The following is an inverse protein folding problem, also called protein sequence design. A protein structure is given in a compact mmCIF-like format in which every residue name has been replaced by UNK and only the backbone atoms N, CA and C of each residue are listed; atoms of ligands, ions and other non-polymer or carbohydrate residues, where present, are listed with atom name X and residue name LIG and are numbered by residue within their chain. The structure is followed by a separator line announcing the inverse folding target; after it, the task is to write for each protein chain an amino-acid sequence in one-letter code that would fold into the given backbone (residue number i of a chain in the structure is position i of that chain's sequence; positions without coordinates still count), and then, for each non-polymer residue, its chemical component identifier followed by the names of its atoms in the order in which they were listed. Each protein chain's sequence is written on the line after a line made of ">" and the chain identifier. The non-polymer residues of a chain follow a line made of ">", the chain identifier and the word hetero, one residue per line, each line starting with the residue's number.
data_IF_310100172643
#
_entry.id   IF_310100172643
#
_cell.length_a   1.000
_cell.length_b   1.000
_cell.length_c   1.000
_cell.angle_alpha   90.00
_cell.angle_beta   90.00
_cell.angle_gamma   90.00
#
_symmetry.space_group_name_H-M   'P 1'
#
loop_
_entity.id
_entity.type
_entity.pdbx_description
1 polymer ?
#
# COMPACT_ATOMS: atom_id res chain seq x y z
N UNK A 1 -7.38 56.03 -29.51
CA UNK A 1 -6.38 54.75 -29.03
C UNK A 1 -6.56 53.99 -29.05
N UNK A 2 -6.45 52.73 -30.23
CA UNK A 2 -6.92 51.89 -29.95
C UNK A 2 -5.86 50.54 -29.56
N UNK A 3 -6.16 50.31 -28.91
CA UNK A 3 -5.47 48.80 -28.07
C UNK A 3 -6.11 47.79 -28.46
N UNK A 4 -4.75 47.44 -29.22
CA UNK A 4 -4.93 45.59 -29.45
C UNK A 4 -3.49 44.91 -29.42
N UNK A 5 -3.38 44.56 -27.73
CA UNK A 5 -2.36 43.82 -27.39
C UNK A 5 -2.11 42.26 -27.93
N UNK A 6 -0.97 42.85 -28.51
CA UNK A 6 -0.13 41.00 -29.42
C UNK A 6 0.06 40.48 -28.36
N UNK A 7 -0.47 39.23 -28.07
CA UNK A 7 0.47 38.15 -27.19
C UNK A 7 0.04 36.74 -27.56
N UNK A 8 0.96 36.33 -28.90
CA UNK A 8 1.59 35.23 -27.91
C UNK A 8 0.84 34.04 -27.92
N UNK A 9 -0.09 33.30 -28.47
CA UNK A 9 -0.55 31.68 -27.92
C UNK A 9 1.03 31.19 -28.53
N UNK A 10 1.43 30.81 -27.08
CA UNK A 10 2.77 29.91 -27.24
C UNK A 10 2.08 28.31 -27.40
N UNK A 11 2.05 28.16 -28.76
CA UNK A 11 1.67 26.54 -28.33
C UNK A 11 2.68 25.50 -27.78
N UNK A 12 2.47 25.62 -26.51
CA UNK A 12 3.20 24.75 -25.88
C UNK A 12 2.14 23.28 -26.24
N UNK A 13 3.31 23.14 -27.06
CA UNK A 13 3.07 21.63 -27.88
C UNK A 13 3.21 20.83 -26.49
N UNK A 14 3.16 20.64 -25.58
CA UNK A 14 2.81 19.73 -24.62
C UNK A 14 3.89 18.55 -24.97
N UNK A 15 4.80 19.08 -24.17
CA UNK A 15 5.97 17.63 -24.40
C UNK A 15 5.34 16.79 -23.88
N UNK A 16 4.95 15.83 -24.26
CA UNK A 16 4.15 14.82 -23.95
C UNK A 16 5.26 14.45 -22.80
N UNK A 17 5.36 14.15 -21.83
CA UNK A 17 5.45 13.70 -20.53
C UNK A 17 5.43 12.35 -20.35
N UNK A 18 5.48 11.60 -21.24
CA UNK A 18 5.67 10.50 -21.28
C UNK A 18 7.05 10.20 -20.04
N UNK A 19 6.45 10.37 -18.96
CA UNK A 19 7.18 10.03 -17.66
C UNK A 19 8.23 8.88 -18.43
N UNK A 20 8.74 8.96 -18.61
CA UNK A 20 10.18 7.69 -18.79
C UNK A 20 10.10 7.19 -17.59
N UNK A 21 10.19 6.15 -17.78
CA UNK A 21 9.81 4.97 -16.39
C UNK A 21 11.53 4.90 -16.14
N UNK A 22 11.91 5.68 -15.63
CA UNK A 22 13.40 6.24 -15.54
C UNK A 22 13.45 5.04 -14.23
N UNK A 23 14.59 4.10 -13.79
CA UNK A 23 14.55 3.68 -12.91
C UNK A 23 14.89 4.65 -11.43
N UNK A 24 15.43 5.83 -11.59
CA UNK A 24 14.51 7.07 -10.57
C UNK A 24 13.21 7.31 -10.36
N UNK A 25 12.39 7.02 -11.16
CA UNK A 25 10.22 7.21 -11.60
C UNK A 25 10.21 6.30 -10.32
N UNK A 26 10.74 4.74 -11.08
CA UNK A 26 10.01 3.59 -10.20
C UNK A 26 11.15 3.62 -8.40
N UNK A 27 11.87 3.81 -8.11
CA UNK A 27 12.90 4.01 -6.90
C UNK A 27 11.82 4.65 -6.14
N UNK A 28 11.40 5.89 -7.03
CA UNK A 28 10.59 7.09 -5.86
C UNK A 28 9.35 6.14 -5.57
N UNK A 29 8.37 6.00 -6.72
CA UNK A 29 7.00 5.26 -6.59
C UNK A 29 7.43 3.78 -5.21
N UNK A 30 8.44 3.13 -5.39
CA UNK A 30 8.90 2.39 -4.23
C UNK A 30 8.79 2.91 -3.22
N UNK A 31 9.43 4.15 -2.76
CA UNK A 31 9.33 5.06 -1.42
C UNK A 31 8.18 5.13 -1.27
N UNK A 32 7.37 5.79 -1.70
CA UNK A 32 5.58 6.25 -1.30
C UNK A 32 4.90 4.94 -0.92
N UNK A 33 5.30 4.22 -2.06
CA UNK A 33 4.33 3.22 -1.83
C UNK A 33 4.76 1.96 -0.87
N UNK A 34 6.08 2.05 -0.52
CA UNK A 34 6.47 1.65 1.16
C UNK A 34 5.78 2.11 2.10
N UNK A 35 5.87 3.48 1.93
CA UNK A 35 5.30 4.34 3.15
C UNK A 35 3.62 3.95 3.63
N UNK A 36 3.10 3.85 2.50
CA UNK A 36 1.80 3.69 2.41
C UNK A 36 1.27 2.71 2.79
N UNK A 37 1.95 1.31 2.57
CA UNK A 37 1.67 -0.10 2.31
C UNK A 37 2.10 -0.53 4.11
N UNK A 38 3.10 0.61 4.81
CA UNK A 38 3.79 0.10 5.98
C UNK A 38 2.49 0.85 6.85
N UNK A 39 2.31 2.01 7.00
CA UNK A 39 0.88 2.61 7.61
C UNK A 39 -0.31 1.50 7.44
N UNK A 40 -0.52 0.99 6.01
CA UNK A 40 -1.80 -0.17 6.41
C UNK A 40 -1.63 -1.25 7.23
N UNK A 41 -0.06 -1.87 6.94
CA UNK A 41 0.58 -3.10 7.98
C UNK A 41 0.25 -2.59 9.17
N UNK A 42 0.80 -0.99 9.79
CA UNK A 42 0.51 -0.91 11.18
C UNK A 42 -0.70 -0.94 11.84
N UNK A 43 -1.87 -0.26 10.97
CA UNK A 43 -3.29 -0.59 11.25
C UNK A 43 -3.11 -1.90 11.59
N UNK A 44 -3.52 -2.82 10.61
CA UNK A 44 -3.46 -4.08 10.72
C UNK A 44 -3.12 -4.47 12.76
N UNK A 45 -1.86 -4.45 12.51
CA UNK A 45 -0.71 -4.34 13.45
C UNK A 45 -1.40 -3.99 14.92
N UNK A 46 -2.35 -2.86 14.93
CA UNK A 46 -2.83 -2.45 15.78
C UNK A 46 -4.20 -3.19 16.32
N UNK A 47 -4.94 -3.64 15.54
CA UNK A 47 -6.09 -3.97 14.93
C UNK A 47 -5.69 -5.66 15.66
N UNK A 48 -4.91 -6.10 15.27
CA UNK A 48 -4.83 -7.57 15.43
C UNK A 48 -4.36 -7.62 17.04
N UNK A 49 -3.24 -7.00 17.96
CA UNK A 49 -3.58 -6.58 19.04
C UNK A 49 -4.80 -6.44 20.23
N UNK A 50 -5.70 -5.27 19.42
CA UNK A 50 -6.86 -5.33 19.57
C UNK A 50 -7.70 -6.55 20.31
N UNK A 51 -7.93 -7.26 18.49
CA UNK A 51 -8.04 -8.75 19.02
C UNK A 51 -8.06 -9.29 19.90
N UNK A 52 -6.24 -9.71 19.88
CA UNK A 52 -5.51 -10.60 20.89
C UNK A 52 -6.38 -10.01 22.19
N UNK A 53 -6.58 -9.18 22.77
CA UNK A 53 -6.81 -8.67 24.07
C UNK A 53 -8.47 -9.23 24.02
N UNK A 54 -9.15 -8.96 23.34
CA UNK A 54 -10.56 -9.38 22.92
C UNK A 54 -10.57 -11.02 23.26
N UNK A 55 -9.81 -11.04 22.96
CA UNK A 55 -10.02 -12.85 23.05
C UNK A 55 -9.19 -13.17 24.26
N UNK A 56 -7.93 -13.14 24.50
CA UNK A 56 -8.05 -13.43 26.11
C UNK A 56 -8.79 -12.76 27.18
N UNK A 57 -9.37 -12.05 26.82
CA UNK A 57 -10.59 -11.70 27.62
C UNK A 57 -11.91 -12.37 27.90
N UNK A 58 -12.09 -13.47 26.52
CA UNK A 58 -13.20 -14.17 26.78
C UNK A 58 -12.67 -15.47 26.71
N UNK A 59 -11.27 -15.81 26.80
CA UNK A 59 -10.67 -17.31 26.65
C UNK A 59 -11.07 -18.20 25.24
N UNK A 60 -10.70 -17.40 24.09
CA UNK A 60 -11.80 -18.03 22.77
C UNK A 60 -10.36 -18.31 22.24
N UNK A 61 -10.07 -19.67 22.30
CA UNK A 61 -8.71 -20.66 21.56
C UNK A 61 -9.29 -20.22 20.23
N UNK A 62 -10.70 -20.14 19.66
CA UNK A 62 -10.76 -20.20 18.30
C UNK A 62 -10.46 -19.00 17.71
N UNK A 63 -10.61 -17.76 18.61
CA UNK A 63 -10.03 -16.47 17.90
C UNK A 63 -8.55 -16.43 18.16
N UNK A 64 -7.86 -17.47 19.01
CA UNK A 64 -6.55 -17.46 19.15
C UNK A 64 -5.84 -17.77 17.99
N UNK A 65 -6.37 -19.14 17.02
CA UNK A 65 -5.70 -19.21 15.77
C UNK A 65 -6.15 -18.84 15.15
N UNK A 66 -7.23 -17.91 14.63
CA UNK A 66 -7.35 -16.82 13.80
C UNK A 66 -6.57 -16.00 13.77
N UNK A 67 -6.08 -15.06 15.14
CA UNK A 67 -5.36 -14.28 15.50
C UNK A 67 -3.79 -14.70 14.91
N UNK A 68 -3.13 -15.97 14.74
CA UNK A 68 -1.68 -16.23 14.75
C UNK A 68 -1.83 -16.17 13.73
N UNK A 69 -2.94 -16.55 12.47
CA UNK A 69 -2.83 -16.16 11.17
C UNK A 69 -2.93 -15.50 10.45
N UNK A 70 -3.68 -14.42 11.22
CA UNK A 70 -3.29 -13.06 11.00
C UNK A 70 -1.94 -11.99 11.16
N UNK A 71 -1.66 -12.77 12.26
CA UNK A 71 -0.08 -12.18 12.85
C UNK A 71 1.10 -12.67 11.28
N UNK A 72 1.07 -14.21 11.24
CA UNK A 72 1.71 -14.66 10.50
C UNK A 72 1.63 -14.45 8.91
N UNK A 73 0.24 -13.38 8.57
CA UNK A 73 -0.22 -13.01 7.05
C UNK A 73 0.47 -11.32 6.80
N UNK A 74 0.67 -10.95 8.07
CA UNK A 74 0.73 -9.61 8.10
C UNK A 74 2.74 -9.62 8.41
N UNK A 75 3.41 -10.69 8.74
CA UNK A 75 5.05 -10.96 8.88
C UNK A 75 5.09 -11.48 7.47
N UNK A 76 4.86 -11.78 6.88
CA UNK A 76 4.37 -12.19 5.81
C UNK A 76 4.86 -11.21 4.21
N UNK A 77 3.81 -10.25 4.67
CA UNK A 77 3.42 -8.90 4.12
C UNK A 77 4.29 -7.92 3.91
N UNK A 78 5.16 -8.40 4.94
CA UNK A 78 5.94 -6.96 6.03
C UNK A 78 7.31 -7.13 5.13
N UNK A 79 7.52 -9.00 5.21
CA UNK A 79 8.89 -9.20 4.26
C UNK A 79 8.51 -9.14 2.87
N UNK A 80 7.51 -9.36 2.07
CA UNK A 80 7.57 -9.16 0.56
C UNK A 80 7.59 -7.68 0.35
N UNK A 81 6.86 -7.05 1.55
CA UNK A 81 6.89 -5.26 1.02
C UNK A 81 8.73 -4.78 1.04
N UNK A 82 9.40 -5.55 2.02
CA UNK A 82 10.91 -5.04 1.96
C UNK A 82 11.49 -5.78 0.43
N UNK A 83 10.94 -7.09 0.26
CA UNK A 83 11.79 -7.70 -0.73
C UNK A 83 11.18 -6.67 -2.14
N UNK A 84 10.52 -5.97 -2.48
CA UNK A 84 9.45 -4.82 -3.51
C UNK A 84 10.91 -4.12 -4.27
N UNK A 85 11.74 -3.72 -3.46
CA UNK A 85 12.72 -2.20 -4.47
C UNK A 85 13.77 -3.93 -5.42
N UNK A 86 14.05 -4.94 -5.04
CA UNK A 86 14.38 -5.86 -6.10
C UNK A 86 13.64 -6.38 -7.02
N UNK A 87 12.20 -5.79 -7.51
CA UNK A 87 11.04 -6.21 -8.40
C UNK A 87 11.87 -5.34 -9.70
N UNK A 88 11.82 -5.99 -10.77
CA UNK A 88 12.23 -5.37 -11.60
C UNK A 88 10.99 -4.29 -12.49
N UNK A 89 11.29 -3.41 -13.42
CA UNK A 89 9.99 -2.57 -13.66
C UNK A 89 8.99 -3.00 -13.86
N UNK A 90 9.74 -4.54 -14.84
CA UNK A 90 8.17 -4.94 -15.86
C UNK A 90 7.49 -5.80 -15.22
N UNK A 91 7.98 -6.18 -13.89
CA UNK A 91 6.70 -6.49 -12.55
C UNK A 91 6.12 -5.77 -11.65
N UNK A 92 6.33 -4.45 -11.79
CA UNK A 92 6.22 -3.66 -10.88
C UNK A 92 4.86 -3.50 -10.35
N UNK A 93 4.18 -2.83 -11.13
CA UNK A 93 2.35 -2.64 -11.06
C UNK A 93 1.85 -3.60 -11.00
N UNK A 94 2.30 -4.93 -11.39
CA UNK A 94 1.67 -6.23 -11.17
C UNK A 94 1.84 -6.68 -9.51
N UNK A 95 3.38 -6.43 -9.07
CA UNK A 95 3.42 -6.82 -7.62
C UNK A 95 3.13 -5.78 -6.73
N UNK A 96 3.02 -4.65 -7.11
CA UNK A 96 1.95 -3.63 -6.83
C UNK A 96 0.59 -3.49 -6.37
N UNK A 97 -0.12 -3.77 -7.34
CA UNK A 97 -1.24 -4.48 -7.09
C UNK A 97 -2.06 -5.44 -5.81
N UNK A 98 -0.81 -6.45 -6.68
CA UNK A 98 -0.94 -7.98 -5.54
C UNK A 98 -0.70 -7.85 -4.00
N UNK A 99 -0.01 -6.72 -3.86
CA UNK A 99 0.57 -6.39 -2.23
C UNK A 99 -0.56 -5.38 -1.58
N UNK A 100 -1.22 -4.80 -2.46
CA UNK A 100 -1.94 -3.75 -1.59
C UNK A 100 -3.68 -4.64 -1.76
N UNK A 101 -3.80 -5.73 -2.57
CA UNK A 101 -4.84 -6.33 -2.76
C UNK A 101 -4.87 -7.45 -1.02
N UNK A 102 -3.62 -8.07 -1.01
CA UNK A 102 -3.21 -8.28 0.10
C UNK A 102 -3.34 -7.67 1.63
N UNK A 103 -2.59 -6.80 1.30
CA UNK A 103 -2.95 -6.16 2.92
C UNK A 103 -4.62 -5.73 3.01
N UNK A 104 -5.20 -5.05 2.54
CA UNK A 104 -6.79 -4.78 2.41
C UNK A 104 -7.31 -6.06 2.57
N UNK A 105 -6.47 -7.28 2.12
CA UNK A 105 -7.90 -8.11 2.50
C UNK A 105 -7.47 -8.51 4.13
N UNK A 106 -6.38 -8.70 4.56
CA UNK A 106 -6.10 -8.75 6.21
C UNK A 106 -6.47 -7.74 6.25
N UNK A 107 -6.42 -6.55 6.33
CA UNK A 107 -7.30 -5.65 6.99
C UNK A 107 -8.72 -5.61 7.23
N UNK A 108 -9.40 -5.97 6.08
CA UNK A 108 -10.65 -6.36 6.26
C UNK A 108 -11.45 -7.38 7.06
N UNK A 109 -10.71 -8.83 6.86
CA UNK A 109 -10.40 -9.77 7.75
C UNK A 109 -10.34 -9.42 9.45
N UNK A 110 -9.30 -8.63 10.06
CA UNK A 110 -9.19 -8.44 10.99
C UNK A 110 -10.05 -7.25 11.58
N UNK A 111 -10.61 -6.36 10.60
CA UNK A 111 -11.92 -5.56 11.04
C UNK A 111 -13.23 -5.95 11.11
N UNK A 112 -13.15 -7.05 10.49
CA UNK A 112 -14.47 -7.80 10.94
C UNK A 112 -14.40 -8.72 11.75
N UNK A 113 -13.41 -9.61 12.13
CA UNK A 113 -13.12 -9.98 13.31
C UNK A 113 -13.29 -9.15 14.22
N UNK A 114 -12.83 -8.11 14.44
CA UNK A 114 -12.88 -6.86 15.60
C UNK A 114 -14.64 -7.08 16.11
N UNK A 115 -15.48 -6.73 14.71
CA UNK A 115 -17.30 -6.71 14.99
C UNK A 115 -17.84 -7.49 15.45
N UNK A 116 -17.22 -8.73 15.69
CA UNK A 116 -18.06 -9.83 16.28
C UNK A 116 -17.82 -10.07 17.60
#
# INVERSE_FOLDING_TARGET
>A
MKSTIISLIILLGLSIAQASETTEGIKKDYSSFKQEMQIKLNEAEIKINELKAKAQEKSSSTQEKSIFEYEKTRDKLKVQLDEMEKTSESKWKKTKKRLSESIEKLNKKVQKSLAN
#
